data_IF_659749790144
#
_entry.id   IF_659749790144
#
_cell.length_a   1.000
_cell.length_b   1.000
_cell.length_c   1.000
_cell.angle_alpha   90.00
_cell.angle_beta   90.00
_cell.angle_gamma   90.00
#
_symmetry.space_group_name_H-M   'P 1'
#
loop_
_entity.id
_entity.type
_entity.pdbx_description
1 polymer ?
#
# COMPACT_ATOMS: atom_id res chain seq x y z
N UNK A 1 19.81 29.59 16.33
CA UNK A 1 19.89 28.14 17.15
C UNK A 1 19.48 27.34 16.06
N UNK A 2 20.08 26.11 16.10
CA UNK A 2 19.37 25.09 15.06
C UNK A 2 18.75 24.12 15.44
N UNK A 3 17.46 23.67 14.69
CA UNK A 3 16.48 22.69 15.91
C UNK A 3 15.22 23.58 16.28
N UNK A 4 14.89 24.90 16.20
CA UNK A 4 13.39 25.31 16.41
C UNK A 4 12.81 24.64 15.25
N UNK A 5 11.47 24.40 15.80
CA UNK A 5 9.90 23.95 14.58
C UNK A 5 9.82 25.11 13.73
N UNK A 6 9.53 25.54 12.87
CA UNK A 6 9.42 26.39 11.87
C UNK A 6 8.13 26.45 12.27
N UNK A 7 7.59 27.35 12.00
CA UNK A 7 5.40 27.68 11.86
C UNK A 7 5.40 27.66 10.48
N UNK A 8 4.85 26.56 9.67
CA UNK A 8 4.83 26.44 8.38
C UNK A 8 3.58 27.08 8.36
N UNK A 9 2.42 26.67 9.25
CA UNK A 9 1.01 27.56 8.81
C UNK A 9 1.03 28.75 9.21
N UNK A 10 1.75 29.42 9.23
CA UNK A 10 1.79 30.57 9.79
C UNK A 10 0.93 31.51 10.76
N UNK A 11 0.50 30.61 11.87
CA UNK A 11 -0.26 30.83 13.24
C UNK A 11 -1.52 30.38 12.57
N UNK A 12 -2.02 29.86 10.81
CA UNK A 12 -3.52 29.23 10.83
C UNK A 12 -3.44 27.79 11.31
N UNK A 13 -4.70 27.62 11.63
CA UNK A 13 -4.95 26.31 12.27
C UNK A 13 -5.59 25.10 11.05
N UNK A 14 -4.93 24.30 11.26
CA UNK A 14 -4.63 22.89 10.36
C UNK A 14 -6.42 22.33 10.88
N UNK A 15 -7.54 22.34 10.26
CA UNK A 15 -8.96 21.94 10.19
C UNK A 15 -9.02 20.91 10.06
N UNK A 16 -8.47 19.90 8.78
CA UNK A 16 -8.79 18.90 8.23
C UNK A 16 -7.31 18.01 7.78
N UNK A 17 -7.22 16.86 8.03
CA UNK A 17 -6.02 16.20 7.47
C UNK A 17 -6.53 15.10 7.02
N UNK A 18 -5.79 14.35 5.61
CA UNK A 18 -6.09 13.13 5.37
C UNK A 18 -4.61 12.71 4.86
N UNK A 19 -4.24 11.46 5.56
CA UNK A 19 -3.07 10.51 4.83
C UNK A 19 -3.45 9.57 3.95
N UNK A 20 -2.33 9.50 3.17
CA UNK A 20 -2.62 7.92 1.73
C UNK A 20 -1.37 6.48 2.31
N UNK A 21 -0.38 7.47 2.62
CA UNK A 21 1.31 6.80 2.95
C UNK A 21 2.38 8.31 3.30
N UNK A 22 3.32 7.30 3.87
CA UNK A 22 3.84 8.39 4.05
C UNK A 22 4.63 9.04 2.93
N UNK A 23 4.69 10.61 3.32
CA UNK A 23 5.36 11.37 2.62
C UNK A 23 3.84 11.65 1.25
N UNK A 24 2.80 11.31 1.48
CA UNK A 24 1.51 11.47 0.65
C UNK A 24 -0.29 11.58 1.39
N UNK A 25 0.17 13.14 1.46
CA UNK A 25 -0.72 13.51 2.30
C UNK A 25 -2.37 14.94 1.73
N UNK A 26 -2.86 14.96 2.24
CA UNK A 26 -3.88 16.48 2.23
C UNK A 26 -4.07 17.32 3.81
N UNK A 27 -4.21 18.52 3.49
CA UNK A 27 -4.97 19.37 4.91
C UNK A 27 -5.24 20.67 4.52
N UNK A 28 -6.82 20.83 4.95
CA UNK A 28 -7.07 22.38 4.99
C UNK A 28 -6.58 22.59 6.08
N UNK A 29 -6.29 24.79 5.69
CA UNK A 29 -6.17 25.60 6.88
C UNK A 29 -6.81 26.16 6.69
N UNK A 30 -7.83 26.91 8.07
CA UNK A 30 -8.51 27.80 8.28
C UNK A 30 -7.99 29.06 8.69
N UNK A 31 -7.30 29.95 8.42
CA UNK A 31 -6.99 31.14 8.46
C UNK A 31 -8.11 32.20 8.55
N UNK A 32 -7.72 33.12 9.47
CA UNK A 32 -8.72 34.24 9.22
C UNK A 32 -8.72 35.19 7.96
N UNK A 33 -7.86 35.10 7.09
CA UNK A 33 -7.71 35.79 5.96
C UNK A 33 -7.36 34.46 4.49
N UNK A 34 -7.17 33.72 4.76
CA UNK A 34 -6.95 32.23 3.98
C UNK A 34 -7.77 31.00 4.35
N UNK A 35 -7.86 30.82 3.67
CA UNK A 35 -8.51 29.65 3.46
C UNK A 35 -7.86 28.64 2.11
N UNK A 36 -6.80 27.74 2.28
CA UNK A 36 -6.45 26.86 1.61
C UNK A 36 -6.24 25.11 1.88
N UNK A 37 -6.02 24.70 1.08
CA UNK A 37 -5.41 23.53 0.63
C UNK A 37 -4.20 23.07 0.29
N UNK A 38 -3.52 22.14 1.13
CA UNK A 38 -2.16 22.18 0.57
C UNK A 38 -2.11 20.17 0.51
N UNK A 39 -1.51 19.70 -0.71
CA UNK A 39 -1.47 18.25 -0.83
C UNK A 39 0.21 18.11 -1.51
N UNK A 40 0.61 17.15 -0.25
CA UNK A 40 2.06 17.39 -0.46
C UNK A 40 2.23 15.47 -1.46
N UNK A 41 2.45 15.19 -2.14
CA UNK A 41 2.37 14.00 -2.95
C UNK A 41 3.88 13.75 -3.46
N UNK A 42 4.63 12.78 -2.97
CA UNK A 42 6.08 12.87 -3.24
C UNK A 42 6.33 11.79 -4.42
N UNK A 43 6.85 11.94 -5.53
CA UNK A 43 6.97 11.49 -6.57
C UNK A 43 6.18 11.48 -7.69
N UNK A 44 4.91 12.43 -7.50
CA UNK A 44 4.40 12.97 -8.56
C UNK A 44 4.61 14.32 -9.03
N UNK A 45 4.51 14.55 -10.28
CA UNK A 45 5.12 15.82 -10.68
C UNK A 45 3.79 16.80 -10.41
N UNK A 46 4.64 17.94 -10.32
CA UNK A 46 3.61 19.37 -9.00
C UNK A 46 2.67 19.59 -10.02
N UNK A 47 2.83 20.06 -11.41
CA UNK A 47 1.96 20.64 -12.84
C UNK A 47 0.21 19.13 -12.60
N UNK A 48 0.91 17.86 -12.39
CA UNK A 48 -0.33 17.23 -11.53
C UNK A 48 -0.92 17.12 -10.61
N UNK A 49 -0.09 17.25 -9.21
CA UNK A 49 -0.66 17.91 -7.90
C UNK A 49 -1.50 19.00 -8.11
N UNK A 50 -1.26 20.05 -8.77
CA UNK A 50 -1.70 21.61 -8.95
C UNK A 50 -3.76 21.23 -9.75
N UNK A 51 -3.28 20.28 -10.92
CA UNK A 51 -4.27 20.53 -11.97
C UNK A 51 -5.24 19.41 -11.34
N UNK A 52 -5.14 18.46 -10.89
CA UNK A 52 -5.81 17.13 -10.68
C UNK A 52 -5.64 16.70 -9.46
N UNK A 53 -5.04 16.87 -8.39
CA UNK A 53 -5.47 16.47 -7.07
C UNK A 53 -5.94 17.81 -6.63
N UNK A 54 -7.39 16.91 -5.42
CA UNK A 54 -8.12 17.32 -4.51
C UNK A 54 -8.02 16.92 -2.79
N UNK A 55 -8.11 18.29 -2.14
CA UNK A 55 -8.07 16.93 -1.06
C UNK A 55 -9.45 16.30 -0.65
N UNK A 56 -10.83 16.48 -1.13
CA UNK A 56 -11.90 15.54 -1.33
C UNK A 56 -11.51 14.47 -2.12
N UNK A 57 -10.67 14.29 -3.09
CA UNK A 57 -10.31 13.06 -3.76
C UNK A 57 -9.75 12.25 -2.98
N UNK A 58 -8.49 13.14 -2.07
CA UNK A 58 -7.89 12.16 -1.14
C UNK A 58 -8.84 11.32 -0.04
N UNK A 59 -9.76 11.91 0.75
CA UNK A 59 -10.60 11.69 1.26
C UNK A 59 -11.47 10.94 0.90
N UNK A 60 -11.84 11.02 -0.71
CA UNK A 60 -12.83 10.05 -1.08
C UNK A 60 -12.14 8.12 -1.26
N UNK A 61 -10.67 8.74 -1.51
CA UNK A 61 -9.66 7.09 -1.54
C UNK A 61 -9.84 6.65 -0.42
N UNK A 62 -10.00 7.46 1.13
CA UNK A 62 -9.17 7.32 2.34
C UNK A 62 -10.71 6.50 2.68
N UNK A 63 -11.67 6.87 1.84
CA UNK A 63 -13.13 6.20 2.80
C UNK A 63 -13.72 5.41 1.95
N UNK A 64 -13.78 5.79 0.64
CA UNK A 64 -14.14 4.62 0.00
C UNK A 64 -13.88 3.84 -1.08
N UNK A 65 -12.07 3.60 -1.15
CA UNK A 65 -11.08 3.36 -1.82
C UNK A 65 -10.99 1.85 -1.07
N UNK A 66 -12.00 1.49 -0.51
CA UNK A 66 -11.92 -0.49 -0.30
C UNK A 66 -11.13 -1.31 -1.40
N UNK A 67 -10.59 -0.44 -2.03
CA UNK A 67 -9.86 -1.80 -3.25
C UNK A 67 -8.22 -1.69 -3.23
N UNK A 68 -7.72 -0.95 -2.30
CA UNK A 68 -6.63 -1.29 -2.29
C UNK A 68 -5.75 -1.67 -1.09
N UNK A 69 -6.35 -2.76 -1.02
CA UNK A 69 -6.13 -3.71 0.34
C UNK A 69 -4.71 -4.25 0.25
N UNK A 70 -3.56 -3.23 0.94
CA UNK A 70 -1.89 -3.78 1.40
C UNK A 70 -2.22 -4.54 1.87
N UNK A 71 -2.04 -5.93 1.35
CA UNK A 71 -1.44 -7.29 1.90
C UNK A 71 -0.34 -6.83 2.73
N UNK A 72 -0.03 -6.97 4.42
CA UNK A 72 0.75 -7.30 5.26
C UNK A 72 0.97 -8.05 4.89
N UNK A 73 2.11 -8.54 4.77
CA UNK A 73 2.90 -9.63 4.48
C UNK A 73 3.55 -9.99 6.67
N UNK A 74 3.69 -11.43 6.50
CA UNK A 74 4.06 -11.53 8.23
C UNK A 74 4.95 -11.29 8.79
N UNK A 75 6.08 -10.79 8.53
CA UNK A 75 7.23 -9.43 9.10
C UNK A 75 6.94 -8.46 9.54
N UNK A 76 5.56 -8.24 9.01
CA UNK A 76 4.90 -7.09 9.49
C UNK A 76 5.69 -5.56 8.73
N UNK A 77 6.77 -5.82 8.18
CA UNK A 77 7.77 -4.67 7.47
C UNK A 77 7.84 -4.17 6.27
N UNK A 78 6.90 -5.33 5.35
CA UNK A 78 6.49 -5.41 3.88
C UNK A 78 5.07 -5.42 3.72
N UNK A 79 4.66 -4.34 2.62
CA UNK A 79 2.81 -4.58 2.59
C UNK A 79 3.07 -4.10 0.50
N UNK A 80 2.47 -4.98 -0.09
CA UNK A 80 2.48 -5.70 -1.44
C UNK A 80 0.86 -4.89 -1.75
N UNK A 81 1.27 -4.31 -2.95
CA UNK A 81 -0.18 -3.61 -3.66
C UNK A 81 -1.25 -4.84 -4.07
N UNK A 82 -2.46 -3.96 -4.06
CA UNK A 82 -3.69 -4.91 -4.34
C UNK A 82 -3.74 -5.22 -5.71
N UNK A 83 -3.50 -6.39 -6.42
CA UNK A 83 -3.07 -5.94 -7.98
C UNK A 83 -1.55 -6.53 -8.15
N UNK A 84 -0.56 -6.70 -7.48
CA UNK A 84 0.77 -7.32 -7.32
C UNK A 84 0.49 -8.89 -7.13
N UNK A 85 -0.83 -8.83 -7.21
CA UNK A 85 -1.19 -10.87 -7.27
C UNK A 85 -2.32 -11.12 -8.65
N UNK A 86 -2.22 -10.08 -10.01
CA UNK A 86 -2.76 -10.95 -11.19
C UNK A 86 -1.39 -11.52 -11.83
N UNK A 87 -1.28 -13.09 -10.53
CA UNK A 87 -1.02 -13.83 -11.46
C UNK A 87 -2.59 -14.87 -12.37
N UNK A 88 -2.71 -13.58 -13.38
CA UNK A 88 -3.79 -14.56 -14.31
C UNK A 88 -2.81 -15.12 -15.56
N UNK A 89 -2.67 -16.54 -14.85
CA UNK A 89 -1.71 -17.18 -16.35
C UNK A 89 -0.34 -17.50 -16.10
N UNK A 90 0.28 -18.16 -14.83
CA UNK A 90 1.08 -18.89 -14.85
C UNK A 90 0.97 -20.55 -13.89
N UNK A 91 -0.16 -21.04 -14.58
CA UNK A 91 -0.66 -22.35 -14.09
C UNK A 91 0.61 -23.98 -13.96
N UNK A 92 1.86 -23.10 -14.97
CA UNK A 92 3.30 -23.60 -15.01
C UNK A 92 4.03 -23.22 -14.26
N UNK A 93 3.97 -22.21 -13.74
CA UNK A 93 5.29 -21.90 -12.54
C UNK A 93 5.38 -22.66 -10.84
N UNK A 94 4.07 -23.23 -10.79
CA UNK A 94 3.58 -23.90 -9.52
C UNK A 94 4.36 -24.88 -9.27
N UNK A 95 4.37 -25.70 -10.78
CA UNK A 95 4.90 -26.77 -10.72
C UNK A 95 6.41 -26.95 -10.73
N UNK A 96 7.21 -25.62 -11.23
CA UNK A 96 8.92 -25.04 -10.92
C UNK A 96 9.17 -25.30 -9.69
N UNK A 97 8.28 -24.71 -8.74
CA UNK A 97 8.20 -23.90 -7.35
C UNK A 97 8.44 -24.66 -6.02
N UNK A 98 7.70 -26.07 -6.28
CA UNK A 98 7.76 -27.26 -5.76
C UNK A 98 9.11 -27.99 -5.05
N UNK A 99 9.63 -28.21 -6.61
CA UNK A 99 10.12 -28.87 -6.59
C UNK A 99 11.79 -28.58 -6.33
N UNK A 100 12.27 -26.84 -6.30
CA UNK A 100 13.42 -26.56 -5.35
C UNK A 100 13.12 -26.32 -3.85
N UNK A 101 12.16 -26.86 -3.72
CA UNK A 101 11.52 -26.31 -1.83
C UNK A 101 12.52 -26.46 -0.84
N UNK A 102 13.44 -25.67 -0.17
CA UNK A 102 14.41 -26.26 1.02
C UNK A 102 14.13 -25.37 2.10
N UNK A 103 13.76 -26.06 3.44
CA UNK A 103 13.21 -25.58 5.08
C UNK A 103 14.11 -24.57 4.84
N UNK A 104 13.94 -23.84 5.82
CA UNK A 104 14.34 -22.93 6.44
C UNK A 104 16.16 -23.19 7.51
N UNK A 105 15.82 -24.40 7.59
CA UNK A 105 16.50 -25.37 7.78
C UNK A 105 17.58 -26.51 6.82
N UNK A 106 17.81 -26.16 5.61
CA UNK A 106 18.19 -26.31 4.46
C UNK A 106 17.74 -27.70 4.26
N UNK A 107 16.86 -28.94 4.31
CA UNK A 107 16.78 -29.43 4.24
C UNK A 107 15.52 -29.76 3.08
N UNK A 108 15.36 -30.72 2.31
CA UNK A 108 14.62 -30.96 0.86
C UNK A 108 13.50 -31.23 1.52
N UNK A 109 12.38 -30.93 0.76
CA UNK A 109 10.65 -31.46 0.86
C UNK A 109 10.68 -32.83 0.56
N UNK A 110 10.21 -34.31 1.27
CA UNK A 110 10.18 -35.41 0.70
C UNK A 110 8.62 -35.04 -0.11
N UNK A 111 8.73 -36.46 -1.07
CA UNK A 111 7.15 -35.77 -2.06
C UNK A 111 6.35 -36.40 -1.92
N UNK A 112 6.08 -36.90 -0.38
CA UNK A 112 4.59 -37.06 0.36
C UNK A 112 4.53 -35.62 0.82
N UNK A 113 5.15 -35.00 1.07
CA UNK A 113 4.87 -33.38 1.69
C UNK A 113 4.91 -31.87 0.65
N UNK A 114 5.37 -33.04 -0.44
CA UNK A 114 5.55 -32.02 -1.61
C UNK A 114 3.47 -31.81 -2.28
N UNK A 115 3.23 -33.39 -1.97
CA UNK A 115 1.70 -33.69 -2.90
C UNK A 115 0.96 -33.21 -1.66
N UNK A 116 1.36 -33.18 -0.52
CA UNK A 116 0.29 -32.72 0.57
C UNK A 116 -0.08 -31.15 0.12
N UNK A 117 1.13 -30.41 0.07
CA UNK A 117 0.65 -28.99 0.11
C UNK A 117 0.58 -28.90 -1.76
N UNK A 118 0.42 -29.56 -2.97
CA UNK A 118 -0.42 -30.19 -3.88
C UNK A 118 -1.77 -29.88 -4.04
N UNK A 119 -2.30 -30.67 -3.14
CA UNK A 119 -3.71 -31.05 -2.64
C UNK A 119 -4.21 -30.20 -2.32
N UNK A 120 -3.89 -29.23 -0.68
CA UNK A 120 -4.07 -28.17 -0.44
C UNK A 120 -4.67 -27.15 -1.09
N UNK A 121 -3.65 -26.96 -2.00
CA UNK A 121 -3.42 -25.53 -2.69
C UNK A 121 -5.18 -25.73 -3.76
N UNK A 122 -5.13 -26.87 -4.57
CA UNK A 122 -6.19 -27.35 -5.41
C UNK A 122 -7.43 -26.92 -4.77
N UNK A 123 -7.73 -27.76 -3.31
CA UNK A 123 -8.83 -27.34 -2.62
C UNK A 123 -8.97 -25.93 -2.41
N UNK A 124 -8.04 -24.91 -2.40
CA UNK A 124 -8.27 -23.64 -1.96
C UNK A 124 -8.79 -22.95 -3.56
N UNK A 125 -8.32 -23.37 -4.20
CA UNK A 125 -8.65 -22.71 -5.66
C UNK A 125 -9.75 -23.21 -6.16
N UNK A 126 -10.32 -24.10 -5.86
CA UNK A 126 -11.85 -24.84 -6.41
C UNK A 126 -12.96 -24.48 -5.48
N UNK A 127 -12.54 -23.39 -4.48
CA UNK A 127 -13.70 -22.97 -3.39
C UNK A 127 -13.71 -21.36 -4.00
N UNK A 128 -13.15 -20.84 -4.50
CA UNK A 128 -13.28 -19.36 -4.72
C UNK A 128 -13.62 -19.58 -6.44
#
# INVERSE_FOLDING_TARGET
IPGLFSDETNGDIMTEFCALRSKSYSYKINGFYSSKEEIKAKGIRGHVVKNHMTFEDHRRYLFEGMDSVRVELEDKIHTLAHGHYRIEDDDEQINDWLDHKIDADGLEWDESEKELMRLLLREYTSNN
#
